data_IF_583752846187
#
_entry.id   IF_583752846187
#
_cell.length_a   1.000
_cell.length_b   1.000
_cell.length_c   1.000
_cell.angle_alpha   90.00
_cell.angle_beta   90.00
_cell.angle_gamma   90.00
#
_symmetry.space_group_name_H-M   'P 1'
#
loop_
_entity.id
_entity.type
_entity.pdbx_description
1 polymer ?
#
# COMPACT_ATOMS: atom_id res chain seq x y z
N UNK A 1 -4.00 9.92 9.21
CA UNK A 1 -3.10 9.73 7.96
C UNK A 1 -2.43 8.70 7.69
N UNK A 2 -1.88 8.34 6.38
CA UNK A 2 -1.49 7.47 6.05
C UNK A 2 -0.42 7.55 4.70
N UNK A 3 0.58 7.60 4.49
CA UNK A 3 1.70 8.05 3.46
C UNK A 3 2.33 6.42 3.10
N UNK A 4 2.35 6.80 1.61
CA UNK A 4 3.36 5.80 1.56
C UNK A 4 4.70 6.64 0.68
N UNK A 5 5.93 5.98 1.35
CA UNK A 5 7.24 6.74 0.94
C UNK A 5 8.67 6.11 0.22
N UNK A 6 8.67 6.65 -0.48
CA UNK A 6 9.89 6.31 -1.33
C UNK A 6 11.10 7.24 -1.27
N UNK A 7 12.35 6.59 -1.59
CA UNK A 7 13.45 7.21 -1.65
C UNK A 7 13.53 8.78 -1.90
N UNK A 8 12.31 8.79 -3.16
CA UNK A 8 12.24 10.61 -3.66
C UNK A 8 10.92 11.14 -3.36
N UNK A 9 10.43 10.74 -1.80
CA UNK A 9 9.01 11.01 -1.36
C UNK A 9 8.33 10.48 -1.30
N UNK A 10 6.94 11.27 -1.49
CA UNK A 10 5.53 10.50 -1.21
C UNK A 10 5.45 10.22 -2.14
N UNK A 11 4.94 8.54 -2.44
CA UNK A 11 4.29 8.07 -3.44
C UNK A 11 2.65 8.17 -3.51
N UNK A 12 2.08 7.85 -2.59
CA UNK A 12 0.80 8.05 -1.95
C UNK A 12 -0.05 8.61 -0.84
N UNK A 13 -0.64 9.39 -0.63
CA UNK A 13 -1.28 9.80 0.88
C UNK A 13 -2.81 9.78 0.85
N UNK A 14 -3.63 9.29 1.92
CA UNK A 14 -4.57 9.17 2.08
C UNK A 14 -4.94 9.67 3.78
N UNK A 15 -5.82 10.51 4.09
CA UNK A 15 -6.32 11.32 4.98
C UNK A 15 -7.69 10.68 5.66
N UNK A 16 -8.23 10.01 6.17
CA UNK A 16 -9.41 9.47 6.87
C UNK A 16 -9.50 9.88 8.03
N UNK A 17 -10.86 9.79 8.38
CA UNK A 17 -11.52 9.51 10.27
C UNK A 17 -11.40 8.17 10.86
N UNK A 18 -10.54 8.15 11.85
CA UNK A 18 -10.96 6.49 12.28
C UNK A 18 -9.59 6.33 11.93
N UNK A 19 -9.93 4.88 12.57
CA UNK A 19 -8.43 3.82 12.21
C UNK A 19 -8.73 3.17 10.74
N UNK A 20 -7.84 2.74 9.96
CA UNK A 20 -7.68 1.97 9.37
C UNK A 20 -8.35 0.49 9.65
N UNK A 21 -9.06 -0.15 8.76
CA UNK A 21 -9.92 -1.58 8.51
C UNK A 21 -9.00 -2.54 7.10
N UNK A 22 -9.24 -3.17 6.88
CA UNK A 22 -8.97 -4.05 6.08
C UNK A 22 -9.02 -4.22 4.66
N UNK A 23 -10.35 -3.33 4.99
CA UNK A 23 -10.99 -2.57 3.81
C UNK A 23 -10.81 -1.37 3.32
N UNK A 24 -10.37 -0.41 4.57
CA UNK A 24 -10.09 0.73 4.04
C UNK A 24 -8.75 0.76 3.29
N UNK A 25 -7.87 0.09 3.89
CA UNK A 25 -6.17 -0.26 3.78
C UNK A 25 -5.95 -1.06 2.19
N UNK A 26 -6.66 -1.91 2.03
CA UNK A 26 -6.99 -2.45 0.60
C UNK A 26 -7.32 -1.35 -0.12
N UNK A 27 -8.10 -0.37 -0.05
CA UNK A 27 -8.33 0.31 -1.09
C UNK A 27 -6.84 1.62 -0.78
N UNK A 28 -6.14 1.80 0.30
CA UNK A 28 -5.47 2.66 -0.33
C UNK A 28 -4.04 1.84 -0.95
N UNK A 29 -4.32 0.66 -0.91
CA UNK A 29 -2.98 0.18 -1.90
C UNK A 29 -3.40 -0.42 -2.96
N UNK A 30 -4.60 -0.40 -3.28
CA UNK A 30 -5.54 0.26 -4.70
C UNK A 30 -4.87 1.76 -5.71
N UNK A 31 -4.82 2.03 -4.38
CA UNK A 31 -4.05 3.64 -5.42
C UNK A 31 -2.62 3.73 -5.52
N UNK A 32 -2.10 3.16 -4.51
CA UNK A 32 -1.10 2.97 -4.57
C UNK A 32 0.11 2.35 -5.30
N UNK A 33 -0.39 1.10 -6.14
CA UNK A 33 -0.05 0.29 -6.91
C UNK A 33 -0.14 0.72 -8.09
N UNK A 34 -1.29 1.86 -8.50
CA UNK A 34 -1.16 3.04 -9.75
C UNK A 34 0.68 3.57 -9.70
N UNK A 35 1.30 3.78 -8.39
CA UNK A 35 2.35 4.63 -8.87
C UNK A 35 3.48 3.81 -8.31
N UNK A 36 3.38 2.44 -8.50
CA UNK A 36 4.25 1.84 -8.09
C UNK A 36 4.77 1.20 -9.50
N UNK A 37 6.04 0.37 -9.62
CA UNK A 37 6.50 -0.83 -10.75
C UNK A 37 6.80 -1.72 -10.65
N UNK A 38 6.78 -2.73 -11.52
CA UNK A 38 7.29 -4.02 -12.02
C UNK A 38 8.78 -3.93 -11.36
N UNK A 39 8.52 -5.45 -10.15
CA UNK A 39 9.94 -5.50 -9.67
C UNK A 39 10.66 -5.95 -10.75
N UNK A 40 12.11 -5.91 -11.21
CA UNK A 40 12.81 -4.82 -10.25
C UNK A 40 13.05 -3.01 -10.39
N UNK A 41 12.20 -2.51 -11.06
CA UNK A 41 12.02 -0.90 -11.28
C UNK A 41 11.86 0.17 -9.86
N UNK A 42 12.04 1.01 -10.57
CA UNK A 42 11.96 1.79 -9.13
C UNK A 42 10.27 1.67 -8.37
N UNK A 43 10.60 1.74 -6.80
CA UNK A 43 9.44 1.94 -6.45
C UNK A 43 8.44 0.49 -6.41
N UNK A 44 9.22 -0.75 -6.67
CA UNK A 44 8.83 -2.23 -7.17
C UNK A 44 8.62 -2.96 -5.88
N UNK A 45 9.34 -2.68 -4.84
CA UNK A 45 8.86 -3.04 -3.34
C UNK A 45 7.85 -2.44 -2.16
N UNK A 46 7.04 -3.32 -2.10
CA UNK A 46 6.61 -2.79 -1.25
C UNK A 46 6.85 -3.51 0.32
N UNK A 47 7.24 -2.35 1.33
CA UNK A 47 7.69 -3.03 2.52
C UNK A 47 6.53 -2.32 3.32
N UNK A 48 5.70 -2.97 4.79
CA UNK A 48 5.06 -2.84 5.86
C UNK A 48 5.44 -3.22 6.97
N UNK A 49 4.88 -2.93 8.05
CA UNK A 49 5.07 -3.89 8.95
C UNK A 49 3.87 -4.83 8.88
N UNK A 50 4.01 -5.41 10.31
CA UNK A 50 3.48 -6.96 10.42
C UNK A 50 1.96 -7.15 11.07
N UNK A 51 1.13 -5.85 10.64
CA UNK A 51 -0.17 -5.67 11.43
C UNK A 51 -0.83 -6.64 11.01
N UNK A 52 -2.32 -7.26 12.16
CA UNK A 52 -3.21 -7.78 11.05
C UNK A 52 -3.66 -7.76 10.21
N UNK A 53 -4.19 -6.29 9.70
CA UNK A 53 -5.02 -6.22 8.71
C UNK A 53 -4.00 -6.07 7.31
N UNK A 54 -2.94 -6.36 7.27
CA UNK A 54 -1.82 -6.32 5.95
C UNK A 54 -1.98 -8.01 5.80
N UNK A 55 -2.33 -8.86 6.84
CA UNK A 55 -2.43 -10.27 6.44
C UNK A 55 -3.74 -10.62 5.28
N UNK A 56 -4.33 -10.25 4.87
CA UNK A 56 -5.61 -9.77 4.27
C UNK A 56 -5.11 -10.76 2.89
N UNK A 57 -6.06 -12.04 2.70
CA UNK A 57 -5.55 -12.99 1.07
C UNK A 57 -6.17 -11.99 0.35
N UNK A 58 -6.78 -10.89 0.13
CA UNK A 58 -7.11 -10.21 -1.24
C UNK A 58 -6.67 -8.91 -1.11
N UNK A 59 -5.49 -8.61 -0.38
CA UNK A 59 -3.65 -7.60 -0.75
C UNK A 59 -3.11 -8.71 -1.28
N UNK A 60 -2.66 -9.61 -0.89
CA UNK A 60 -1.87 -10.38 -1.43
C UNK A 60 -1.97 -10.48 -3.11
N UNK A 61 -3.35 -10.77 -3.53
CA UNK A 61 -3.72 -10.96 -4.70
C UNK A 61 -3.68 -9.91 -5.77
N UNK A 62 -3.70 -8.64 -5.10
CA UNK A 62 -3.73 -7.29 -5.85
C UNK A 62 -2.40 -7.06 -5.40
N UNK A 63 -1.41 -7.27 -5.31
CA UNK A 63 0.10 -6.94 -5.22
C UNK A 63 0.78 -7.89 -5.94
N UNK A 64 0.22 -9.42 -5.98
CA UNK A 64 0.91 -10.47 -7.05
C UNK A 64 0.55 -10.89 -8.20
N UNK A 65 -0.59 -9.91 -8.64
CA UNK A 65 -1.05 -9.33 -10.40
C UNK A 65 -0.01 -8.86 -10.63
#
# INVERSE_FOLDING_TARGET
ILPALSLDGILHVTVIEGAYTEARFTNFIKGLILEMNPFPGKNSVLVMDNAIIHKSPRLREIVEE
#
